data_IF_973236921622
#
_entry.id   IF_973236921622
#
_cell.length_a   1.000
_cell.length_b   1.000
_cell.length_c   1.000
_cell.angle_alpha   90.00
_cell.angle_beta   90.00
_cell.angle_gamma   90.00
#
_symmetry.space_group_name_H-M   'P 1'
#
loop_
_entity.id
_entity.type
_entity.pdbx_description
1 polymer ?
#
# COMPACT_ATOMS: atom_id res chain seq x y z
N UNK A 1 -38.56 29.16 10.19
CA UNK A 1 -37.60 29.02 11.73
C UNK A 1 -36.22 28.56 10.97
N UNK A 2 -35.14 28.75 11.75
CA UNK A 2 -33.82 28.07 11.63
C UNK A 2 -34.09 26.61 12.53
N UNK A 3 -34.35 25.08 11.49
CA UNK A 3 -34.68 24.04 12.25
C UNK A 3 -33.27 24.24 13.77
N UNK A 4 -33.69 23.87 14.83
CA UNK A 4 -33.31 23.56 15.87
C UNK A 4 -32.28 22.39 16.27
N UNK A 5 -32.84 21.52 14.98
CA UNK A 5 -31.50 19.93 14.88
C UNK A 5 -30.66 20.19 14.27
N UNK A 6 -29.38 19.33 15.09
CA UNK A 6 -28.25 19.71 14.43
C UNK A 6 -27.97 18.87 13.40
N UNK A 7 -27.16 20.04 11.79
CA UNK A 7 -27.53 19.87 10.21
C UNK A 7 -25.57 18.66 10.53
N UNK A 8 -25.82 17.84 9.31
CA UNK A 8 -24.20 17.15 9.23
C UNK A 8 -23.42 17.51 9.14
N UNK A 9 -23.56 19.11 8.85
CA UNK A 9 -22.11 19.64 9.79
C UNK A 9 -21.54 19.79 11.10
N UNK A 10 -22.90 19.93 11.60
CA UNK A 10 -22.63 20.09 13.12
C UNK A 10 -22.24 18.54 14.00
N UNK A 11 -22.73 17.62 13.49
CA UNK A 11 -22.64 16.49 13.51
C UNK A 11 -21.23 16.25 13.23
N UNK A 12 -20.68 16.80 12.16
CA UNK A 12 -18.94 16.57 11.93
C UNK A 12 -18.25 17.37 12.83
N UNK A 13 -18.81 18.28 13.02
CA UNK A 13 -17.96 19.50 14.18
C UNK A 13 -18.04 18.48 15.66
N UNK A 14 -19.07 17.98 16.20
CA UNK A 14 -18.95 17.06 17.40
C UNK A 14 -17.91 16.12 17.67
N UNK A 15 -18.11 15.21 15.86
CA UNK A 15 -17.10 14.01 15.97
C UNK A 15 -16.03 14.39 15.79
N UNK A 16 -15.51 15.27 15.22
CA UNK A 16 -14.26 15.62 14.97
C UNK A 16 -13.34 16.83 16.69
N UNK A 17 -14.71 17.47 17.14
CA UNK A 17 -14.30 17.75 18.07
C UNK A 17 -13.83 16.44 19.68
N UNK A 18 -14.84 15.58 19.23
CA UNK A 18 -14.56 14.43 20.54
C UNK A 18 -13.78 13.49 19.98
N UNK A 19 -13.31 13.25 18.63
CA UNK A 19 -12.27 12.68 18.72
C UNK A 19 -10.82 13.15 18.79
N UNK A 20 -10.87 14.33 18.98
CA UNK A 20 -9.89 15.33 19.01
C UNK A 20 -9.17 14.91 20.46
N UNK A 21 -10.16 15.13 21.56
CA UNK A 21 -9.87 14.93 22.64
C UNK A 21 -10.09 13.43 23.49
N UNK A 22 -10.88 12.53 23.02
CA UNK A 22 -11.05 11.06 23.32
C UNK A 22 -10.08 9.85 23.65
N UNK A 23 -9.63 9.12 24.34
CA UNK A 23 -9.15 8.34 24.61
C UNK A 23 -9.27 7.10 24.16
N UNK A 24 -10.29 6.53 23.31
CA UNK A 24 -10.55 5.71 22.99
C UNK A 24 -9.97 5.37 21.59
N UNK A 25 -9.90 4.06 21.23
CA UNK A 25 -9.20 3.51 19.80
C UNK A 25 -9.44 3.97 18.58
N UNK A 26 -10.81 4.25 18.43
CA UNK A 26 -11.87 4.88 17.02
C UNK A 26 -10.94 6.54 17.37
N UNK A 27 -11.06 7.44 18.54
CA UNK A 27 -10.32 8.94 18.37
C UNK A 27 -9.07 8.45 17.90
N UNK A 28 -7.79 7.63 18.77
CA UNK A 28 -6.70 7.67 18.49
C UNK A 28 -6.62 7.13 16.83
N UNK A 29 -6.97 6.32 16.28
CA UNK A 29 -7.05 5.91 14.84
C UNK A 29 -7.52 7.09 14.15
N UNK A 30 -8.79 8.41 14.20
CA UNK A 30 -9.20 9.46 13.52
C UNK A 30 -7.92 10.59 13.32
N UNK A 31 -7.51 10.44 14.90
CA UNK A 31 -5.92 11.40 14.80
C UNK A 31 -4.69 11.20 13.77
N UNK A 32 -4.65 9.74 14.41
CA UNK A 32 -3.38 9.19 12.99
C UNK A 32 -3.91 9.38 11.91
N UNK A 33 -5.37 9.30 11.30
CA UNK A 33 -5.68 9.45 9.69
C UNK A 33 -5.24 11.12 9.42
N UNK A 34 -5.70 12.26 10.89
CA UNK A 34 -5.77 13.57 10.59
C UNK A 34 -4.29 14.06 10.88
N UNK A 35 -2.91 13.28 10.91
CA UNK A 35 -1.82 13.42 10.79
C UNK A 35 -1.62 14.23 9.72
N UNK A 36 -0.64 15.41 9.74
CA UNK A 36 0.07 16.55 9.06
C UNK A 36 -1.40 17.57 8.75
N UNK A 37 -2.14 17.40 9.31
CA UNK A 37 -3.26 18.62 9.32
C UNK A 37 -3.27 19.42 10.62
N UNK A 38 -4.28 20.27 10.88
CA UNK A 38 -5.10 20.55 12.15
C UNK A 38 -6.19 20.34 12.23
N UNK A 39 -7.18 19.72 13.05
CA UNK A 39 -8.77 19.59 13.33
C UNK A 39 -9.43 20.24 12.36
N UNK A 40 -8.91 21.95 12.60
CA UNK A 40 -9.96 22.56 11.96
C UNK A 40 -9.99 22.55 10.60
N UNK A 41 -8.69 22.41 10.15
CA UNK A 41 -8.25 21.86 8.15
C UNK A 41 -8.77 20.95 8.20
N UNK A 42 -9.02 19.79 8.54
CA UNK A 42 -9.58 18.69 8.42
C UNK A 42 -11.04 18.60 8.20
N UNK A 43 -11.62 18.94 8.94
CA UNK A 43 -12.88 19.40 9.25
C UNK A 43 -13.56 20.13 7.51
N UNK A 44 -12.56 21.18 7.95
CA UNK A 44 -13.03 22.29 6.88
C UNK A 44 -12.91 21.55 5.43
N UNK A 45 -11.89 20.72 5.29
CA UNK A 45 -11.81 19.87 4.02
C UNK A 45 -13.13 19.32 3.93
N UNK A 46 -12.81 18.27 4.52
CA UNK A 46 -14.12 17.28 4.03
C UNK A 46 -15.58 18.34 4.09
N UNK A 47 -16.24 19.13 4.60
CA UNK A 47 -17.31 20.03 4.58
C UNK A 47 -17.16 20.28 3.03
N UNK A 48 -15.89 20.65 2.69
CA UNK A 48 -15.69 21.79 0.76
C UNK A 48 -16.24 20.44 0.28
N UNK A 49 -15.19 18.76 0.70
CA UNK A 49 -15.55 17.82 -0.09
C UNK A 49 -16.93 17.23 -0.25
N UNK A 50 -17.58 17.72 0.18
CA UNK A 50 -19.20 18.03 0.75
C UNK A 50 -19.90 18.55 0.00
N UNK A 51 -19.11 19.64 -0.24
CA UNK A 51 -20.46 20.76 -0.53
C UNK A 51 -20.17 20.48 -2.28
N UNK A 52 -18.94 20.13 -2.36
CA UNK A 52 -18.49 19.88 -4.18
C UNK A 52 -19.48 18.84 -4.67
N UNK A 53 -19.23 17.39 -3.81
CA UNK A 53 -19.81 16.51 -4.07
C UNK A 53 -21.51 16.52 -4.39
N UNK A 54 -21.88 17.25 -3.53
CA UNK A 54 -23.09 17.92 -3.87
C UNK A 54 -23.25 18.55 -4.83
N UNK A 55 -22.92 19.71 -5.54
CA UNK A 55 -23.17 20.71 -5.98
C UNK A 55 -22.56 19.66 -7.58
N UNK A 56 -22.08 18.50 -7.69
CA UNK A 56 -22.01 17.51 -8.75
C UNK A 56 -23.23 16.98 -8.66
N UNK A 57 -23.97 16.72 -7.41
CA UNK A 57 -24.58 15.22 -7.60
C UNK A 57 -26.23 15.47 -7.92
N UNK A 58 -26.69 17.49 -7.48
CA UNK A 58 -27.75 17.70 -7.03
C UNK A 58 -28.00 19.16 -7.79
N UNK A 59 -29.06 19.29 -8.18
CA UNK A 59 -29.89 20.35 -8.67
C UNK A 59 -30.17 21.45 -7.57
N UNK A 60 -28.99 21.74 -6.09
CA UNK A 60 -29.65 22.45 -5.19
C UNK A 60 -28.87 23.49 -4.91
N UNK A 61 -29.14 24.99 -4.97
CA UNK A 61 -28.32 26.08 -5.05
C UNK A 61 -27.33 25.47 -4.30
N UNK A 62 -26.18 26.62 -5.11
CA UNK A 62 -24.77 26.72 -4.35
C UNK A 62 -24.80 26.89 -2.52
N UNK A 63 -25.84 28.06 -2.74
CA UNK A 63 -25.90 28.51 -1.29
C UNK A 63 -26.56 27.73 -0.48
N UNK A 64 -27.88 27.01 -1.25
CA UNK A 64 -28.48 26.12 0.14
C UNK A 64 -27.41 25.03 0.58
N UNK A 65 -26.24 24.83 -0.44
CA UNK A 65 -24.90 23.44 -0.16
C UNK A 65 -23.94 24.48 0.80
N UNK A 66 -23.90 25.49 0.64
CA UNK A 66 -22.86 26.15 1.44
C UNK A 66 -23.44 26.49 3.08
N UNK A 67 -24.57 26.45 2.79
CA UNK A 67 -25.65 26.58 4.09
C UNK A 67 -25.64 25.28 4.95
N UNK A 68 -26.15 24.38 4.15
CA UNK A 68 -25.90 22.70 4.62
C UNK A 68 -24.87 22.31 5.25
N UNK A 69 -23.17 22.68 4.49
CA UNK A 69 -21.86 22.42 4.49
C UNK A 69 -21.41 22.99 5.94
N UNK A 70 -21.95 24.01 6.45
CA UNK A 70 -22.05 25.04 7.34
C UNK A 70 -21.61 26.06 7.25
N UNK A 71 -20.70 26.63 6.03
CA UNK A 71 -19.84 27.39 5.41
C UNK A 71 -21.07 29.17 6.54
N UNK A 72 -20.20 29.77 7.11
CA UNK A 72 -20.50 31.28 7.77
C UNK A 72 -21.25 32.34 6.76
N UNK A 73 -20.81 32.10 5.45
CA UNK A 73 -21.30 33.08 4.38
C UNK A 73 -21.14 32.51 2.81
N UNK A 74 -21.89 32.61 2.01
CA UNK A 74 -21.37 32.38 0.80
C UNK A 74 -20.46 32.83 -0.15
N UNK A 75 -19.65 33.62 0.07
CA UNK A 75 -18.50 34.60 0.10
C UNK A 75 -17.32 33.50 0.66
N UNK A 76 -17.33 33.12 1.85
CA UNK A 76 -16.31 32.62 2.38
C UNK A 76 -16.37 30.83 1.32
N UNK A 77 -17.73 29.96 1.01
CA UNK A 77 -17.41 29.00 0.42
C UNK A 77 -16.63 29.70 -0.47
N UNK A 78 -17.14 30.05 -1.19
CA UNK A 78 -16.59 30.64 -3.11
C UNK A 78 -15.02 30.98 -2.44
N UNK A 79 -14.67 31.42 -2.00
CA UNK A 79 -13.10 31.71 -1.70
C UNK A 79 -12.72 30.26 -1.01
N UNK A 80 -13.24 29.72 0.07
CA UNK A 80 -12.54 28.40 0.24
C UNK A 80 -12.45 27.16 -0.94
N UNK A 81 -13.58 27.25 -1.74
CA UNK A 81 -13.80 26.46 -3.10
C UNK A 81 -12.82 26.73 -4.68
N UNK A 82 -12.64 28.30 -4.38
CA UNK A 82 -11.42 28.47 -5.21
C UNK A 82 -10.16 28.28 -4.95
N UNK A 83 -10.01 28.19 -3.61
CA UNK A 83 -8.28 27.54 -3.22
C UNK A 83 -8.49 26.26 -3.36
N UNK A 84 -9.09 25.28 -2.91
CA UNK A 84 -8.84 24.15 -2.93
C UNK A 84 -9.17 23.39 -4.59
N UNK A 85 -10.03 23.81 -5.27
CA UNK A 85 -10.47 22.98 -6.57
C UNK A 85 -10.16 23.90 -7.98
N UNK A 86 -9.41 25.02 -7.54
CA UNK A 86 -8.77 26.25 -8.64
C UNK A 86 -10.22 26.69 -9.31
N UNK A 87 -11.43 26.85 -8.77
CA UNK A 87 -12.51 27.30 -9.77
C UNK A 87 -13.95 27.80 -9.23
N UNK A 88 -14.44 28.78 -9.63
CA UNK A 88 -15.63 29.46 -8.72
C UNK A 88 -16.64 27.65 -9.01
N UNK A 89 -17.40 27.68 -7.58
CA UNK A 89 -18.44 26.62 -7.50
C UNK A 89 -19.36 27.07 -8.85
N UNK A 90 -19.90 27.88 -8.96
CA UNK A 90 -20.31 27.78 -10.46
C UNK A 90 -20.13 27.18 -11.69
N UNK A 91 -18.62 27.71 -11.68
CA UNK A 91 -18.16 27.10 -13.17
C UNK A 91 -17.65 25.98 -12.88
N UNK A 92 -17.13 25.67 -11.40
CA UNK A 92 -16.57 23.86 -11.05
C UNK A 92 -17.86 23.00 -11.56
N UNK A 93 -19.23 23.36 -11.16
CA UNK A 93 -20.50 22.90 -11.56
C UNK A 93 -20.61 22.82 -12.87
N UNK A 94 -20.45 23.43 -13.68
CA UNK A 94 -20.57 23.08 -15.20
C UNK A 94 -19.56 22.29 -15.60
N UNK A 95 -18.65 22.38 -15.29
CA UNK A 95 -17.69 21.02 -15.67
C UNK A 95 -16.84 19.89 -14.83
N UNK A 96 -17.49 19.64 -13.76
CA UNK A 96 -17.05 18.72 -12.70
C UNK A 96 -15.50 18.19 -13.08
N UNK A 97 -14.72 18.33 -12.26
CA UNK A 97 -13.51 17.66 -11.63
C UNK A 97 -13.64 16.71 -10.49
N UNK A 98 -12.36 16.20 -10.25
CA UNK A 98 -12.50 15.22 -8.68
C UNK A 98 -13.02 16.78 -7.54
N UNK A 99 -13.24 15.91 -6.77
CA UNK A 99 -13.84 16.84 -5.47
C UNK A 99 -13.13 16.39 -4.46
N UNK A 100 -11.99 15.06 -4.86
CA UNK A 100 -11.14 15.26 -3.54
C UNK A 100 -10.41 16.08 -3.63
N UNK A 101 -9.93 16.44 -2.46
CA UNK A 101 -8.53 17.70 -2.20
C UNK A 101 -7.45 16.82 -1.24
N UNK A 102 -6.41 17.15 -1.82
CA UNK A 102 -5.62 16.57 -1.37
C UNK A 102 -5.16 16.76 0.04
N UNK A 103 -4.88 15.61 0.81
CA UNK A 103 -5.02 15.33 1.98
C UNK A 103 -3.97 14.39 2.91
N UNK A 104 -2.77 15.30 4.15
CA UNK A 104 -1.70 14.21 4.05
C UNK A 104 -2.01 12.78 4.71
N UNK A 105 -3.36 12.81 5.36
CA UNK A 105 -4.07 11.11 5.74
C UNK A 105 -4.40 10.61 4.45
N UNK A 106 -4.81 10.85 3.42
CA UNK A 106 -5.74 10.19 2.46
C UNK A 106 -6.97 9.59 3.19
N UNK A 107 -7.37 10.46 3.74
CA UNK A 107 -9.16 10.86 4.47
C UNK A 107 -9.53 11.39 3.54
N UNK A 108 -10.73 11.27 3.28
CA UNK A 108 -12.10 11.48 2.40
C UNK A 108 -12.99 11.56 2.55
N UNK A 109 -14.31 12.32 2.05
CA UNK A 109 -15.38 11.83 2.05
C UNK A 109 -16.08 10.97 1.50
N UNK A 110 -16.44 9.95 2.26
CA UNK A 110 -17.50 8.74 1.58
C UNK A 110 -18.68 9.33 1.44
N UNK A 111 -19.06 9.48 0.50
CA UNK A 111 -20.54 9.56 0.10
C UNK A 111 -21.76 8.98 0.26
N UNK A 112 -23.19 9.18 0.65
CA UNK A 112 -23.58 10.26 0.91
C UNK A 112 -22.86 10.99 2.18
N UNK A 113 -22.73 10.88 3.78
CA UNK A 113 -22.69 11.18 4.86
C UNK A 113 -21.26 10.51 5.68
N UNK A 114 -20.74 9.64 5.16
CA UNK A 114 -19.18 9.13 5.69
C UNK A 114 -18.02 9.61 5.45
N UNK A 115 -17.01 9.57 6.58
CA UNK A 115 -15.56 9.83 6.05
C UNK A 115 -15.18 8.18 5.72
N UNK A 116 -14.16 7.99 4.72
CA UNK A 116 -13.23 7.07 4.35
C UNK A 116 -12.17 7.00 5.35
N UNK A 117 -11.93 6.67 6.41
CA UNK A 117 -10.63 6.23 6.79
C UNK A 117 -9.87 5.12 6.35
N UNK A 118 -8.27 5.58 6.14
CA UNK A 118 -7.52 4.80 5.36
C UNK A 118 -8.16 3.38 6.07
N UNK A 119 -7.89 2.14 5.51
CA UNK A 119 -7.92 0.95 6.23
C UNK A 119 -6.78 0.84 7.28
N UNK A 120 -7.23 -0.45 8.37
CA UNK A 120 -6.30 -0.68 9.39
C UNK A 120 -4.67 -0.91 9.00
N UNK A 121 -4.74 -1.72 7.87
CA UNK A 121 -3.08 -1.69 7.27
C UNK A 121 -3.24 -1.98 6.06
N UNK A 122 -3.15 -0.65 5.04
CA UNK A 122 -2.70 -0.59 3.65
C UNK A 122 -0.92 -1.00 4.49
N UNK A 123 -0.20 -1.98 4.07
CA UNK A 123 0.72 -2.28 3.63
C UNK A 123 0.78 -2.03 2.38
N UNK A 124 1.75 -0.65 1.96
CA UNK A 124 2.01 0.08 1.16
C UNK A 124 1.93 -0.81 0.08
N UNK A 125 2.15 -0.44 -1.35
CA UNK A 125 2.49 -1.97 -2.34
C UNK A 125 3.59 -2.72 -2.07
N UNK A 126 4.80 -1.47 -2.07
CA UNK A 126 6.08 -2.07 -1.45
C UNK A 126 6.04 -2.77 -0.04
N UNK A 127 5.33 -2.34 0.89
CA UNK A 127 5.23 -2.82 2.71
C UNK A 127 4.85 -4.73 2.00
N UNK A 128 4.05 -5.06 1.09
CA UNK A 128 3.05 -5.73 0.48
C UNK A 128 3.71 -6.77 0.12
N UNK A 129 4.86 -6.57 -1.16
CA UNK A 129 5.73 -7.17 -1.54
C UNK A 129 6.99 -7.16 -0.72
N UNK A 130 7.44 -6.40 0.44
CA UNK A 130 8.18 -7.08 1.65
C UNK A 130 7.50 -8.07 2.16
N UNK A 131 6.45 -8.24 2.39
CA UNK A 131 5.83 -8.92 3.57
C UNK A 131 5.50 -10.66 2.55
N UNK A 132 5.36 -10.48 1.39
CA UNK A 132 5.45 -11.43 0.34
C UNK A 132 6.45 -12.19 0.42
N UNK A 133 7.98 -11.44 0.32
CA UNK A 133 9.34 -12.18 0.22
C UNK A 133 9.83 -12.43 1.48
N UNK A 134 9.01 -12.09 2.71
CA UNK A 134 9.68 -12.67 3.99
C UNK A 134 8.59 -13.46 4.16
N UNK A 135 7.34 -13.74 4.15
CA UNK A 135 6.86 -15.27 3.70
C UNK A 135 7.77 -15.98 2.49
N UNK A 136 7.83 -16.10 1.64
CA UNK A 136 8.31 -16.44 0.77
C UNK A 136 9.70 -17.63 1.29
N UNK A 137 10.54 -16.35 1.86
CA UNK A 137 11.70 -17.14 2.51
C UNK A 137 11.55 -17.76 3.82
N UNK A 138 10.31 -17.63 4.78
CA UNK A 138 9.81 -18.22 5.73
C UNK A 138 9.86 -19.73 5.29
N UNK A 139 8.87 -20.24 4.18
CA UNK A 139 8.67 -21.40 3.65
C UNK A 139 9.28 -21.91 2.57
N UNK A 140 10.96 -21.11 2.31
CA UNK A 140 11.81 -21.97 1.53
C UNK A 140 12.69 -22.39 2.68
N UNK A 141 12.95 -21.80 3.83
CA UNK A 141 13.63 -22.12 4.63
C UNK A 141 13.21 -23.28 5.81
N UNK A 142 11.65 -23.09 5.47
CA UNK A 142 11.10 -24.46 6.35
C UNK A 142 11.27 -25.60 5.82
N UNK A 143 11.53 -25.64 3.79
CA UNK A 143 11.54 -26.69 3.23
C UNK A 143 13.35 -26.98 3.15
N UNK A 144 14.03 -26.21 3.07
CA UNK A 144 15.53 -26.09 3.26
C UNK A 144 16.28 -26.65 4.37
N UNK A 145 15.57 -26.73 5.54
CA UNK A 145 15.43 -27.38 7.00
C UNK A 145 14.88 -29.09 6.67
N UNK A 146 13.84 -28.99 6.27
CA UNK A 146 13.46 -30.15 5.98
C UNK A 146 14.31 -31.23 4.72
N UNK A 147 14.96 -31.27 4.34
CA UNK A 147 16.27 -31.83 3.16
C UNK A 147 16.48 -32.71 4.18
N UNK A 148 16.03 -33.93 3.50
CA UNK A 148 17.55 -34.81 4.16
C UNK A 148 19.08 -34.69 3.78
N UNK A 149 20.07 -34.54 4.82
CA UNK A 149 21.60 -34.78 4.29
C UNK A 149 22.09 -36.08 4.01
N UNK A 150 22.58 -36.76 2.79
CA UNK A 150 22.44 -36.39 1.24
C UNK A 150 21.09 -36.17 1.39
N UNK A 151 20.68 -35.71 -0.15
CA UNK A 151 19.47 -35.53 -0.38
C UNK A 151 18.65 -36.86 -1.22
N UNK A 152 18.22 -37.09 -0.68
CA UNK A 152 17.37 -38.52 -1.10
C UNK A 152 16.30 -38.52 -1.67
N UNK A 153 15.78 -37.09 -1.08
CA UNK A 153 14.08 -37.16 -1.80
C UNK A 153 14.16 -36.63 -3.02
N UNK A 154 14.84 -35.95 -3.27
CA UNK A 154 15.67 -35.50 -5.30
C UNK A 154 14.32 -33.76 -5.08
N UNK A 155 14.04 -33.36 -4.04
CA UNK A 155 13.46 -32.29 -3.49
C UNK A 155 14.88 -30.96 -3.51
N UNK A 156 16.13 -31.27 -3.83
CA UNK A 156 17.17 -30.08 -3.72
C UNK A 156 16.89 -29.73 -4.98
N UNK A 157 17.09 -29.86 -5.79
CA UNK A 157 17.21 -29.66 -7.31
C UNK A 157 16.19 -28.01 -7.40
N UNK A 158 15.05 -28.23 -7.14
CA UNK A 158 13.70 -27.78 -7.20
C UNK A 158 14.11 -26.06 -6.34
N UNK A 159 14.28 -26.69 -4.75
CA UNK A 159 15.04 -25.68 -3.93
C UNK A 159 16.32 -24.77 -3.98
N UNK A 160 17.14 -25.11 -5.05
CA UNK A 160 18.34 -24.67 -5.56
C UNK A 160 18.03 -23.94 -6.45
N UNK A 161 17.24 -24.09 -7.35
CA UNK A 161 16.80 -23.11 -7.97
C UNK A 161 15.87 -21.92 -7.52
N UNK A 162 15.25 -22.18 -6.59
CA UNK A 162 14.37 -21.33 -5.76
C UNK A 162 15.49 -19.99 -4.92
N UNK A 163 16.30 -20.75 -4.35
CA UNK A 163 17.60 -19.79 -3.49
C UNK A 163 18.35 -19.38 -5.07
N UNK A 164 18.79 -19.85 -5.83
CA UNK A 164 19.32 -19.21 -7.05
C UNK A 164 18.61 -17.68 -7.18
N UNK A 165 17.36 -17.79 -7.43
CA UNK A 165 16.80 -16.71 -8.01
C UNK A 165 16.75 -15.34 -6.67
N UNK A 166 16.94 -15.82 -5.86
CA UNK A 166 16.99 -14.94 -4.46
C UNK A 166 18.45 -14.54 -4.38
N UNK A 167 19.30 -15.57 -4.66
CA UNK A 167 21.02 -14.98 -4.91
C UNK A 167 21.40 -13.56 -5.90
N UNK A 168 20.65 -14.16 -7.33
CA UNK A 168 20.86 -13.53 -8.37
C UNK A 168 19.88 -12.05 -8.11
N UNK A 169 18.81 -11.98 -7.34
CA UNK A 169 18.20 -10.53 -7.21
C UNK A 169 18.99 -9.38 -6.06
N UNK A 170 19.53 -10.39 -5.00
CA UNK A 170 20.46 -9.68 -3.54
C UNK A 170 21.92 -9.16 -4.20
N UNK A 171 22.67 -9.72 -5.29
CA UNK A 171 23.39 -9.56 -5.72
C UNK A 171 23.50 -8.43 -6.27
N UNK A 172 22.48 -8.21 -6.96
CA UNK A 172 22.31 -6.79 -7.80
C UNK A 172 22.03 -5.86 -7.10
N UNK A 173 21.03 -5.48 -6.14
CA UNK A 173 20.78 -4.86 -5.60
C UNK A 173 21.78 -4.25 -4.51
N UNK A 174 22.72 -5.10 -4.14
CA UNK A 174 23.50 -5.01 -2.57
C UNK A 174 24.75 -5.23 -3.17
N UNK A 175 25.35 -5.13 -4.79
CA UNK A 175 26.29 -5.40 -5.15
C UNK A 175 27.72 -6.77 -4.89
N UNK A 176 26.30 -7.69 -4.24
CA UNK A 176 27.30 -8.71 -3.24
C UNK A 176 27.70 -9.75 -4.68
N UNK A 177 28.55 -10.54 -3.96
CA UNK A 177 28.46 -12.31 -4.84
C UNK A 177 28.38 -13.24 -3.55
N UNK A 178 27.67 -13.94 -4.33
CA UNK A 178 27.17 -15.06 -3.37
C UNK A 178 28.05 -16.55 -4.06
N UNK A 179 29.16 -17.06 -3.07
CA UNK A 179 29.89 -18.36 -3.78
C UNK A 179 28.74 -19.40 -4.19
N UNK A 180 29.05 -20.21 -5.03
CA UNK A 180 28.04 -21.24 -5.09
C UNK A 180 29.08 -22.68 -4.05
N UNK A 181 29.61 -22.50 -3.43
CA UNK A 181 30.20 -23.54 -2.69
C UNK A 181 29.57 -23.36 -1.02
N UNK A 182 29.16 -24.27 -0.89
CA UNK A 182 28.28 -24.88 -0.28
C UNK A 182 27.01 -25.89 0.37
N UNK A 183 26.58 -26.40 0.81
CA UNK A 183 25.59 -26.58 1.22
C UNK A 183 24.26 -25.74 0.80
N UNK A 184 23.50 -26.37 0.36
CA UNK A 184 21.80 -25.69 0.39
C UNK A 184 21.64 -24.79 1.42
N UNK A 185 21.55 -25.64 2.66
CA UNK A 185 20.91 -24.66 3.81
C UNK A 185 22.00 -23.53 4.04
N UNK A 186 23.04 -23.69 3.80
CA UNK A 186 24.28 -22.37 4.02
C UNK A 186 23.91 -21.53 2.63
N UNK A 187 23.46 -21.89 1.62
CA UNK A 187 23.23 -20.89 0.79
C UNK A 187 22.09 -20.17 1.26
N UNK A 188 20.75 -20.95 1.65
CA UNK A 188 19.80 -19.79 1.87
C UNK A 188 20.18 -19.20 3.34
N UNK A 189 20.90 -19.93 4.13
CA UNK A 189 20.84 -19.09 5.63
C UNK A 189 21.99 -17.47 5.44
N UNK A 190 22.01 -17.65 4.28
CA UNK A 190 23.21 -16.45 3.71
C UNK A 190 21.86 -15.47 2.93
N UNK A 191 21.24 -15.92 1.95
CA UNK A 191 21.00 -14.92 0.99
C UNK A 191 19.35 -14.49 1.70
N UNK A 192 18.68 -15.31 2.42
CA UNK A 192 17.42 -15.05 3.26
C UNK A 192 16.91 -13.79 3.49
N UNK A 193 17.77 -13.53 4.79
CA UNK A 193 17.94 -11.88 5.00
C UNK A 193 18.04 -10.93 3.95
N UNK A 194 18.78 -11.29 3.46
CA UNK A 194 19.80 -10.28 2.28
C UNK A 194 18.85 -10.04 0.91
N UNK A 195 18.02 -11.03 0.70
CA UNK A 195 16.61 -10.82 -0.13
C UNK A 195 15.58 -10.39 0.04
N UNK A 196 14.83 -10.32 1.23
CA UNK A 196 13.97 -9.05 2.32
C UNK A 196 14.53 -7.73 1.86
N UNK A 197 15.88 -8.11 2.24
CA UNK A 197 16.68 -6.18 2.24
C UNK A 197 16.49 -5.89 0.62
N UNK A 198 17.04 -6.65 -0.18
CA UNK A 198 16.63 -6.47 -1.27
C UNK A 198 16.07 -5.61 -1.90
N UNK A 199 14.44 -6.11 -1.66
CA UNK A 199 13.16 -6.28 -1.92
C UNK A 199 12.77 -5.14 -0.89
N UNK A 200 12.93 -4.36 -0.20
CA UNK A 200 12.71 -3.42 0.54
C UNK A 200 13.25 -2.38 0.07
N UNK A 201 14.93 -2.38 -0.14
CA UNK A 201 15.45 -1.59 -0.80
C UNK A 201 15.10 -1.19 -1.97
N UNK A 202 14.71 -1.79 -2.97
CA UNK A 202 13.63 -1.34 -4.12
C UNK A 202 12.95 -0.60 -4.18
N UNK A 203 11.84 -1.03 -3.06
CA UNK A 203 10.70 -0.65 -2.89
C UNK A 203 10.94 0.77 -2.21
N UNK A 204 11.90 0.79 -1.61
CA UNK A 204 11.99 2.64 -0.27
C UNK A 204 12.27 3.46 -1.78
N UNK A 205 13.14 2.43 -2.75
CA UNK A 205 13.62 3.47 -4.03
C UNK A 205 13.06 3.65 -4.99
N UNK A 206 11.74 3.19 -5.01
CA UNK A 206 11.31 2.82 -6.45
C UNK A 206 11.77 2.49 -7.55
N UNK A 207 12.37 1.64 -7.17
CA UNK A 207 13.76 0.67 -8.43
C UNK A 207 13.20 -0.65 -9.02
N UNK A 208 11.62 -0.58 -8.71
CA UNK A 208 11.00 -1.69 -9.70
C UNK A 208 10.88 -1.73 -11.26
N UNK A 209 11.42 -0.77 -12.10
CA UNK A 209 10.87 -0.50 -12.89
C UNK A 209 12.71 -0.50 -13.73
N UNK A 210 13.45 -0.51 -12.93
CA UNK A 210 14.90 -0.61 -13.42
C UNK A 210 14.73 -2.03 -14.25
N UNK A 211 15.40 -1.66 -15.23
CA UNK A 211 15.68 -3.38 -16.57
C UNK A 211 17.46 -3.27 -16.03
N UNK A 212 17.67 -4.78 -16.08
CA UNK A 212 19.30 -5.03 -15.81
C UNK A 212 19.16 -5.99 -17.34
N UNK A 213 20.52 -5.85 -18.01
CA UNK A 213 20.62 -6.49 -19.21
C UNK A 213 21.43 -7.92 -18.69
N UNK A 214 21.17 -9.31 -18.96
CA UNK A 214 22.16 -9.82 -18.94
C UNK A 214 23.22 -10.18 -20.13
N UNK A 215 23.42 -9.23 -20.63
CA UNK A 215 24.46 -8.92 -21.47
C UNK A 215 25.22 -9.97 -21.55
N UNK A 216 25.86 -10.89 -20.77
CA UNK A 216 26.78 -11.87 -20.71
C UNK A 216 26.25 -13.30 -21.57
N UNK A 217 24.87 -13.67 -20.89
CA UNK A 217 24.70 -14.85 -21.34
C UNK A 217 24.31 -15.04 -22.74
N UNK A 218 24.87 -16.70 -23.39
CA UNK A 218 24.40 -17.33 -24.33
C UNK A 218 23.63 -16.53 -25.38
N UNK A 219 22.51 -16.18 -24.48
CA UNK A 219 20.84 -15.56 -24.63
C UNK A 219 20.41 -14.51 -24.00
N UNK A 220 21.12 -13.42 -24.42
CA UNK A 220 20.81 -11.90 -23.72
C UNK A 220 19.67 -11.70 -23.90
N UNK A 221 19.26 -11.13 -22.33
CA UNK A 221 18.07 -10.57 -22.28
C UNK A 221 17.72 -9.48 -21.34
N UNK A 222 16.80 -8.48 -21.35
CA UNK A 222 16.43 -7.92 -20.44
C UNK A 222 15.60 -8.09 -19.54
N UNK A 223 15.63 -7.58 -17.81
CA UNK A 223 14.56 -7.82 -17.17
C UNK A 223 14.49 -7.08 -16.23
N UNK A 224 13.33 -6.30 -16.12
CA UNK A 224 13.25 -5.42 -14.64
C UNK A 224 13.76 -6.13 -13.42
N UNK A 225 14.27 -5.35 -12.56
CA UNK A 225 14.21 -5.62 -10.86
C UNK A 225 12.41 -6.22 -10.40
N UNK A 226 11.48 -5.52 -11.10
CA UNK A 226 10.30 -5.72 -10.13
C UNK A 226 10.20 -7.60 -10.76
N UNK A 227 10.13 -8.04 -12.23
CA UNK A 227 10.23 -9.01 -12.95
C UNK A 227 10.91 -9.66 -12.16
N UNK A 228 12.39 -9.67 -11.95
CA UNK A 228 13.48 -10.46 -10.66
C UNK A 228 12.66 -11.19 -9.48
N UNK A 229 11.94 -10.29 -8.48
CA UNK A 229 11.25 -9.80 -7.74
C UNK A 229 9.81 -11.12 -7.59
N UNK A 230 8.94 -10.95 -9.19
CA UNK A 230 8.00 -11.81 -8.96
C UNK A 230 8.53 -13.18 -9.53
N UNK A 231 9.39 -13.74 -10.08
CA UNK A 231 10.17 -14.41 -10.64
C UNK A 231 10.64 -15.23 -9.34
N UNK A 232 11.11 -15.08 -8.45
CA UNK A 232 11.50 -15.60 -7.49
C UNK A 232 10.14 -15.63 -6.02
N UNK A 233 9.51 -14.83 -6.30
CA UNK A 233 8.54 -15.02 -4.97
C UNK A 233 7.32 -15.46 -5.50
N UNK A 234 6.62 -15.25 -6.47
CA UNK A 234 5.07 -15.38 -7.28
C UNK A 234 5.82 -16.81 -8.55
N UNK A 235 6.43 -16.74 -9.39
CA UNK A 235 6.40 -17.84 -10.32
C UNK A 235 7.46 -19.22 -9.72
N UNK A 236 7.86 -18.96 -8.30
CA UNK A 236 8.36 -20.25 -7.46
C UNK A 236 7.41 -20.55 -7.70
N UNK A 237 6.05 -20.54 -7.17
CA UNK A 237 4.71 -21.54 -6.80
C UNK A 237 5.02 -23.30 -7.17
N UNK A 238 4.93 -23.49 -8.52
CA UNK A 238 5.22 -24.88 -8.78
C UNK A 238 6.45 -25.31 -8.24
N UNK A 239 7.96 -24.77 -8.03
CA UNK A 239 9.11 -25.63 -7.60
C UNK A 239 8.94 -25.65 -6.23
N UNK A 240 8.42 -25.10 -5.40
CA UNK A 240 7.87 -25.02 -4.14
C UNK A 240 7.09 -26.31 -3.74
N UNK A 241 5.85 -25.98 -4.97
CA UNK A 241 4.83 -27.28 -4.36
C UNK A 241 5.41 -28.85 -5.31
N UNK A 242 6.67 -28.32 -5.63
CA UNK A 242 7.15 -29.91 -6.37
C UNK A 242 8.11 -30.42 -5.23
N UNK A 243 8.75 -29.48 -4.46
CA UNK A 243 9.58 -30.39 -3.40
C UNK A 243 8.73 -30.30 -2.04
N UNK A 244 7.62 -30.01 -1.71
CA UNK A 244 6.81 -30.40 -0.91
C UNK A 244 6.21 -31.99 -1.00
N UNK A 245 6.21 -31.94 -2.58
CA UNK A 245 5.06 -33.24 -2.61
C UNK A 245 6.54 -34.19 -2.49
N UNK A 246 7.86 -34.11 -2.90
CA UNK A 246 8.87 -34.81 -2.50
C UNK A 246 9.62 -34.91 -1.06
N UNK A 247 9.49 -34.47 -0.45
CA UNK A 247 9.67 -34.51 0.75
C UNK A 247 8.48 -34.84 1.60
N UNK A 248 7.44 -34.45 1.05
CA UNK A 248 6.35 -35.88 1.93
C UNK A 248 6.48 -37.13 1.74
N UNK A 249 6.48 -38.07 0.33
CA UNK A 249 6.93 -38.92 -0.06
C UNK A 249 7.72 -39.93 0.64
N UNK A 250 8.59 -39.15 1.18
CA UNK A 250 10.22 -39.70 1.98
C UNK A 250 9.58 -39.95 3.09
N UNK A 251 8.70 -39.44 3.88
CA UNK A 251 8.13 -39.00 5.16
C UNK A 251 7.06 -40.73 5.05
N UNK A 252 6.61 -41.08 4.21
CA UNK A 252 5.55 -41.96 4.06
C UNK A 252 6.73 -43.09 3.85
N UNK A 253 7.66 -43.27 3.64
CA UNK A 253 8.31 -45.08 2.78
C UNK A 253 9.41 -45.37 4.44
#
# INVERSE_FOLDING_TARGET
MPSDVPGPADHLRAYVDRVTHGDDDVAARVRRAMAGESAARFRDRLLLERAAWLARETDRTLQDIAVDCGFGGYDVFVRAFRRELGARPSDWRAEPTSWAIDAPGDVHLAPPDGIRLPSRDRMGSVDLVVAMAEQHVGEVGDLVAALPEPDSSGAGPALAEVVGRMERLASLVHETSYSSGGGLRARFDLVGADFVSAVAVLGTQGRFDEAVVDAFSPDPSVVTLGAMVTGAVTDAGDLLRTARRRLAGVTTA
#
